data_IF_514826080243
#
_entry.id   IF_514826080243
#
_cell.length_a   1.000
_cell.length_b   1.000
_cell.length_c   1.000
_cell.angle_alpha   90.00
_cell.angle_beta   90.00
_cell.angle_gamma   90.00
#
_symmetry.space_group_name_H-M   'P 1'
#
loop_
_entity.id
_entity.type
_entity.pdbx_description
1 polymer ?
#
# COMPACT_ATOMS: atom_id res chain seq x y z
N UNK A 1 0.46 29.12 -4.87
CA UNK A 1 1.71 28.49 -4.62
C UNK A 1 1.12 27.53 -3.67
N UNK A 2 1.26 25.75 -4.61
CA UNK A 2 1.10 24.80 -3.82
C UNK A 2 2.33 24.39 -2.70
N UNK A 3 1.93 24.50 -0.94
CA UNK A 3 2.89 23.93 0.02
C UNK A 3 4.22 22.90 -0.39
N UNK A 4 5.07 22.97 -0.45
CA UNK A 4 5.94 22.19 -1.14
C UNK A 4 6.10 21.18 -0.01
N UNK A 5 5.87 19.55 -0.30
CA UNK A 5 5.43 18.20 0.23
C UNK A 5 6.53 18.49 0.99
N UNK A 6 6.85 17.97 2.63
CA UNK A 6 7.78 17.51 3.29
C UNK A 6 7.46 16.98 4.18
N UNK A 7 6.55 15.37 3.56
CA UNK A 7 6.59 14.24 4.00
C UNK A 7 8.34 13.27 4.10
N UNK A 8 8.44 12.77 4.61
CA UNK A 8 9.87 12.12 5.05
C UNK A 8 9.70 10.70 4.50
N UNK A 9 10.49 10.42 3.45
CA UNK A 9 10.65 9.25 2.67
C UNK A 9 11.97 8.45 3.38
N UNK A 10 11.49 7.36 3.84
CA UNK A 10 12.83 6.53 4.22
C UNK A 10 13.17 5.65 3.16
N UNK A 11 14.60 5.21 2.73
CA UNK A 11 14.99 4.78 1.72
C UNK A 11 15.59 3.40 2.22
N UNK A 12 15.53 2.34 2.10
CA UNK A 12 16.28 1.48 2.43
C UNK A 12 16.74 0.23 1.20
N UNK A 13 18.15 0.87 1.01
CA UNK A 13 19.14 0.53 0.00
C UNK A 13 20.73 0.36 0.07
N UNK A 14 21.28 -0.43 -0.44
CA UNK A 14 22.81 -0.71 -0.26
C UNK A 14 23.66 0.01 -1.03
N UNK A 15 22.83 0.42 -2.86
CA UNK A 15 23.96 0.48 -3.67
C UNK A 15 23.83 1.79 -3.45
N UNK A 16 24.97 2.93 -3.30
CA UNK A 16 25.00 4.46 -3.21
C UNK A 16 24.55 4.90 -4.43
N UNK A 17 24.82 4.76 -5.59
CA UNK A 17 24.09 5.29 -6.63
C UNK A 17 22.22 5.27 -7.08
N UNK A 18 22.09 4.30 -6.53
CA UNK A 18 20.65 3.77 -6.13
C UNK A 18 19.93 5.30 -5.33
N UNK A 19 20.52 5.23 -4.03
CA UNK A 19 20.43 6.14 -2.78
C UNK A 19 20.70 7.33 -3.32
N UNK A 20 21.64 7.80 -4.44
CA UNK A 20 22.18 9.29 -4.66
C UNK A 20 20.70 9.62 -5.77
N UNK A 21 20.81 8.95 -6.37
CA UNK A 21 19.49 9.37 -7.55
C UNK A 21 18.53 9.26 -6.97
N UNK A 22 18.04 8.39 -6.15
CA UNK A 22 16.44 8.50 -5.08
C UNK A 22 16.32 9.89 -4.24
N UNK A 23 17.52 10.24 -4.03
CA UNK A 23 17.47 10.90 -2.96
C UNK A 23 17.52 12.67 -3.89
N UNK A 24 18.49 12.50 -4.78
CA UNK A 24 18.65 13.81 -5.42
C UNK A 24 17.00 14.34 -6.46
N UNK A 25 16.79 13.14 -6.63
CA UNK A 25 14.88 13.39 -7.23
C UNK A 25 13.91 13.58 -6.45
N UNK A 26 14.02 12.60 -5.21
CA UNK A 26 12.90 12.94 -4.16
C UNK A 26 13.14 14.52 -3.41
N UNK A 27 14.55 15.05 -2.71
CA UNK A 27 14.64 16.14 -2.57
C UNK A 27 14.16 17.48 -3.53
N UNK A 28 14.30 17.28 -4.99
CA UNK A 28 14.19 17.97 -5.66
C UNK A 28 12.26 18.44 -5.68
N UNK A 29 11.62 16.89 -5.62
CA UNK A 29 10.08 17.21 -5.63
C UNK A 29 9.60 17.76 -3.84
N UNK A 30 10.52 18.44 -3.41
CA UNK A 30 10.28 18.79 -1.82
C UNK A 30 10.41 17.89 -0.56
N UNK A 31 10.76 16.52 -0.75
CA UNK A 31 10.37 15.33 0.16
C UNK A 31 11.69 15.89 0.87
N UNK A 32 11.59 14.92 2.36
CA UNK A 32 12.74 14.92 3.10
C UNK A 32 13.54 13.73 3.38
N UNK A 33 14.23 13.13 2.51
CA UNK A 33 14.73 12.01 2.56
C UNK A 33 15.57 11.67 3.64
N UNK A 34 15.18 10.38 4.37
CA UNK A 34 16.31 9.74 5.24
C UNK A 34 16.81 8.82 4.54
N UNK A 35 18.43 7.87 4.20
CA UNK A 35 18.65 6.97 3.65
C UNK A 35 19.47 5.86 4.35
N UNK A 36 19.29 4.69 4.19
CA UNK A 36 20.64 3.65 5.23
C UNK A 36 20.76 2.76 4.17
N UNK A 37 21.06 1.96 4.40
CA UNK A 37 21.93 0.89 3.68
C UNK A 37 21.94 -0.72 4.48
N UNK A 38 21.22 -0.74 5.18
CA UNK A 38 20.60 -2.24 5.43
C UNK A 38 19.69 -2.37 6.28
N UNK A 39 18.46 -3.40 6.46
CA UNK A 39 17.22 -3.38 6.61
C UNK A 39 17.90 -3.42 8.57
N UNK A 40 18.42 -3.79 9.30
CA UNK A 40 18.39 -3.31 10.81
C UNK A 40 18.13 -1.73 11.29
N UNK A 41 19.03 -1.16 10.02
CA UNK A 41 19.39 0.62 10.50
C UNK A 41 17.87 1.03 9.68
N UNK A 42 17.19 0.07 8.60
CA UNK A 42 16.27 0.20 8.33
C UNK A 42 14.82 0.70 9.33
N UNK A 43 15.14 -0.55 10.26
CA UNK A 43 13.90 -0.80 11.30
C UNK A 43 14.34 0.14 12.56
N UNK A 44 15.06 0.32 12.68
CA UNK A 44 15.81 1.38 13.57
C UNK A 44 15.35 2.82 13.69
N UNK A 45 15.69 3.12 11.85
CA UNK A 45 15.20 4.69 11.30
C UNK A 45 13.42 4.38 10.99
N UNK A 46 13.05 3.67 10.55
CA UNK A 46 11.61 3.44 10.71
C UNK A 46 10.71 3.81 11.89
N UNK A 47 11.30 3.26 12.68
CA UNK A 47 10.95 3.06 14.63
C UNK A 47 11.42 4.85 15.06
N UNK A 48 12.52 5.56 14.32
CA UNK A 48 12.96 6.74 15.37
C UNK A 48 12.07 7.79 14.26
N UNK A 49 11.96 8.17 12.86
CA UNK A 49 12.17 9.34 12.24
C UNK A 49 9.86 9.10 11.88
N UNK A 50 9.71 7.64 11.65
CA UNK A 50 8.04 7.79 11.62
C UNK A 50 7.63 8.49 10.21
N UNK A 51 8.48 7.74 9.15
CA UNK A 51 8.41 8.24 7.83
C UNK A 51 6.85 8.03 7.31
N UNK A 52 7.01 9.15 6.62
CA UNK A 52 5.06 9.11 5.66
C UNK A 52 4.93 7.91 4.62
N UNK A 53 6.07 7.55 4.02
CA UNK A 53 6.56 6.56 2.84
C UNK A 53 7.91 5.80 2.98
N UNK A 54 7.96 4.52 2.71
CA UNK A 54 9.18 3.61 2.28
C UNK A 54 9.58 3.07 1.44
N UNK A 55 10.44 3.32 1.03
CA UNK A 55 11.21 2.92 -0.37
C UNK A 55 12.45 1.66 -0.01
N UNK A 56 11.92 0.64 -0.11
CA UNK A 56 12.99 -0.52 0.29
C UNK A 56 13.42 -1.74 -1.41
N UNK A 57 14.44 -1.66 -1.18
CA UNK A 57 15.07 -2.78 -1.60
C UNK A 57 14.62 -4.19 -1.34
N UNK A 58 14.54 -5.21 -1.91
CA UNK A 58 14.48 -6.77 -1.57
C UNK A 58 15.84 -7.13 -0.94
N UNK A 59 17.00 -7.15 -1.98
CA UNK A 59 18.49 -7.19 -1.58
C UNK A 59 19.40 -6.41 -0.62
N UNK A 60 18.84 -6.06 0.46
CA UNK A 60 19.31 -5.76 1.41
C UNK A 60 20.10 -6.12 2.48
N UNK A 61 21.63 -5.86 3.12
CA UNK A 61 22.26 -7.04 3.81
C UNK A 61 21.61 -7.04 5.34
N UNK A 62 22.09 -7.71 6.15
CA UNK A 62 21.58 -8.37 7.07
C UNK A 62 20.05 -8.82 7.58
N UNK A 63 19.05 -7.61 7.51
CA UNK A 63 17.45 -8.20 7.18
C UNK A 63 16.94 -7.98 6.01
N UNK A 64 16.98 -9.13 5.14
CA UNK A 64 16.08 -8.94 3.33
C UNK A 64 15.37 -7.81 4.18
N UNK A 65 14.52 -7.50 2.16
CA UNK A 65 13.65 -6.70 2.12
C UNK A 65 12.36 -7.03 2.50
N UNK A 66 12.25 -8.52 2.21
CA UNK A 66 10.79 -8.67 2.71
C UNK A 66 10.12 -9.65 4.21
N UNK A 67 11.85 -9.76 4.81
CA UNK A 67 11.61 -9.74 6.48
C UNK A 67 11.33 -8.18 7.16
N UNK A 68 11.93 -7.58 6.60
CA UNK A 68 11.77 -5.88 6.75
C UNK A 68 10.47 -5.68 6.81
N UNK A 69 9.92 -5.75 5.66
CA UNK A 69 8.40 -5.29 5.20
C UNK A 69 7.37 -6.10 6.31
N UNK A 70 8.04 -7.66 6.67
CA UNK A 70 6.95 -7.88 7.38
C UNK A 70 7.30 -7.28 8.93
N UNK A 71 7.94 -7.01 9.57
CA UNK A 71 8.04 -6.51 10.55
C UNK A 71 7.79 -5.35 10.54
N UNK A 72 7.82 -4.18 9.33
CA UNK A 72 7.18 -2.70 9.37
C UNK A 72 5.95 -3.04 9.77
N UNK A 73 5.46 -4.03 8.72
CA UNK A 73 3.54 -3.99 8.98
C UNK A 73 3.05 -4.38 10.33
N UNK A 74 3.87 -5.12 11.36
CA UNK A 74 3.36 -5.04 12.56
C UNK A 74 3.22 -3.85 13.42
N UNK A 75 4.18 -2.50 13.16
CA UNK A 75 4.68 -1.79 14.04
C UNK A 75 3.55 -0.42 12.89
N UNK A 76 3.66 -0.44 12.00
CA UNK A 76 3.29 0.62 10.69
C UNK A 76 2.52 0.60 9.98
N UNK A 77 1.41 1.83 9.49
CA UNK A 77 1.08 1.38 8.46
C UNK A 77 1.08 2.48 7.04
N UNK A 78 2.51 3.25 7.12
CA UNK A 78 3.10 4.03 6.28
C UNK A 78 3.49 2.76 4.86
N UNK A 79 2.72 3.45 3.37
CA UNK A 79 2.89 3.08 2.47
C UNK A 79 4.39 2.41 2.22
N UNK A 80 4.69 1.34 1.72
CA UNK A 80 6.22 0.66 1.29
C UNK A 80 6.59 0.76 -0.24
N UNK A 81 6.87 0.92 -0.93
CA UNK A 81 7.18 0.49 -2.02
C UNK A 81 8.58 -0.10 -2.42
N UNK A 82 8.19 -1.36 -2.92
CA UNK A 82 9.34 -2.21 -3.52
C UNK A 82 10.09 -2.22 -4.55
N UNK A 83 11.71 -1.77 -4.16
CA UNK A 83 12.48 -2.20 -5.30
C UNK A 83 12.85 -3.58 -5.26
N UNK A 84 12.90 -3.97 -6.41
CA UNK A 84 13.71 -5.38 -7.07
C UNK A 84 14.27 -5.29 -8.15
N UNK A 85 15.34 -5.88 -8.33
CA UNK A 85 16.23 -6.83 -9.52
C UNK A 85 15.00 -7.94 -10.23
N UNK A 86 14.20 -8.38 -9.34
CA UNK A 86 13.64 -9.30 -9.96
C UNK A 86 12.86 -9.34 -10.81
N UNK A 87 12.83 -10.48 -11.71
CA UNK A 87 11.73 -10.08 -12.75
C UNK A 87 10.54 -11.27 -12.28
N UNK A 88 10.63 -12.01 -11.57
CA UNK A 88 10.35 -13.28 -10.97
C UNK A 88 8.49 -12.45 -11.05
N UNK A 89 7.70 -13.08 -11.14
CA UNK A 89 6.25 -12.51 -11.10
C UNK A 89 6.02 -13.38 -9.41
N UNK A 90 7.00 -14.41 -8.76
CA UNK A 90 6.50 -14.80 -8.06
C UNK A 90 7.18 -13.92 -6.47
N UNK A 91 8.39 -13.03 -6.60
CA UNK A 91 7.94 -12.21 -5.90
C UNK A 91 7.85 -10.94 -5.48
N UNK A 92 7.57 -10.33 -6.95
CA UNK A 92 6.15 -9.72 -6.76
C UNK A 92 4.98 -9.72 -6.18
N UNK A 93 4.51 -11.07 -6.47
CA UNK A 93 3.27 -11.81 -5.67
C UNK A 93 3.56 -11.98 -4.29
N UNK A 94 4.91 -12.34 -4.19
CA UNK A 94 5.07 -12.74 -2.26
C UNK A 94 5.19 -11.79 -1.68
N UNK A 95 5.35 -10.35 -2.08
CA UNK A 95 5.96 -8.89 -1.40
C UNK A 95 4.28 -8.30 -1.53
N UNK A 96 3.69 -7.96 -2.62
CA UNK A 96 1.87 -8.26 -2.14
C UNK A 96 1.56 -9.05 -0.89
N UNK A 97 1.71 -9.88 -1.01
CA UNK A 97 1.62 -11.13 -0.04
C UNK A 97 1.83 -10.84 1.20
N UNK A 98 3.17 -10.36 1.27
CA UNK A 98 3.97 -9.59 2.54
C UNK A 98 3.08 -8.24 2.50
N UNK A 99 2.19 -7.60 1.97
CA UNK A 99 1.98 -6.39 2.57
C UNK A 99 2.36 -4.79 1.97
N UNK A 100 3.33 -4.87 0.91
CA UNK A 100 3.73 -4.13 0.22
C UNK A 100 2.48 -2.98 -0.82
N UNK A 101 2.62 -2.10 -0.94
CA UNK A 101 1.67 -1.02 -1.34
C UNK A 101 1.97 -0.68 -2.90
N UNK A 102 3.23 -1.17 -3.53
CA UNK A 102 3.46 -1.25 -4.90
C UNK A 102 5.14 -1.21 -5.01
N UNK A 103 5.24 -1.72 -6.23
CA UNK A 103 6.61 -2.32 -6.54
C UNK A 103 7.14 -1.89 -7.98
N UNK A 104 8.45 -1.62 -7.80
CA UNK A 104 9.49 -0.89 -9.21
C UNK A 104 10.63 -1.77 -9.13
N UNK A 105 10.63 -2.34 -10.59
CA UNK A 105 11.51 -3.17 -10.93
C UNK A 105 13.18 -2.55 -11.40
N UNK A 106 13.67 -2.65 -11.01
CA UNK A 106 15.50 -2.43 -11.20
C UNK A 106 15.35 -3.25 -12.87
N UNK A 107 15.96 -1.82 -14.02
CA UNK A 107 16.62 -0.75 -13.73
C UNK A 107 14.95 -0.22 -14.18
N UNK A 108 14.45 0.67 -13.02
CA UNK A 108 13.37 1.88 -13.25
C UNK A 108 13.73 3.33 -13.98
N UNK A 109 12.47 3.72 -14.76
CA UNK A 109 12.92 5.04 -14.66
C UNK A 109 12.57 6.08 -13.79
N UNK A 110 13.24 6.92 -13.45
CA UNK A 110 13.17 8.51 -12.26
C UNK A 110 11.59 8.73 -12.53
N UNK A 111 11.17 8.92 -13.36
CA UNK A 111 9.42 9.51 -13.36
C UNK A 111 8.76 8.47 -12.96
N UNK A 112 8.90 7.29 -13.20
CA UNK A 112 7.21 6.52 -13.09
C UNK A 112 7.92 6.00 -11.49
N UNK A 113 8.93 6.19 -10.72
CA UNK A 113 9.02 5.94 -9.40
C UNK A 113 8.61 7.23 -8.66
N UNK A 114 8.29 8.46 -9.06
CA UNK A 114 8.22 9.59 -8.57
C UNK A 114 6.57 9.69 -8.90
N UNK A 115 6.11 9.14 -9.81
CA UNK A 115 4.64 9.15 -10.16
C UNK A 115 4.14 7.76 -9.05
N UNK A 116 4.35 7.20 -8.79
CA UNK A 116 4.30 6.12 -7.57
C UNK A 116 4.17 6.39 -6.42
N UNK A 117 5.41 7.04 -5.63
CA UNK A 117 5.63 8.01 -4.90
C UNK A 117 4.48 8.80 -4.60
N UNK A 118 4.09 9.72 -5.45
CA UNK A 118 3.16 10.96 -5.51
C UNK A 118 1.77 10.15 -5.28
N UNK A 119 1.20 8.93 -5.92
CA UNK A 119 0.16 7.89 -5.59
C UNK A 119 -0.22 7.56 -4.55
N UNK A 120 1.03 7.26 -3.82
CA UNK A 120 1.27 6.13 -2.59
C UNK A 120 1.19 7.18 -1.68
N UNK A 121 1.62 8.70 -1.32
CA UNK A 121 1.61 9.81 -0.24
C UNK A 121 0.05 10.48 -0.80
N UNK A 122 -0.39 10.60 -1.64
CA UNK A 122 -1.90 10.96 -1.91
C UNK A 122 -2.59 10.43 -1.29
N UNK A 123 -2.59 9.11 -0.90
CA UNK A 123 -3.44 8.12 -0.09
C UNK A 123 -3.42 8.40 1.34
N UNK A 124 -2.22 8.94 1.96
CA UNK A 124 -1.94 9.00 3.28
C UNK A 124 -2.17 10.67 3.60
N UNK A 125 -2.71 11.56 2.74
CA UNK A 125 -2.92 12.94 2.52
C UNK A 125 -4.66 13.12 2.87
N UNK A 126 -4.73 13.98 3.52
CA UNK A 126 -6.42 14.61 3.64
C UNK A 126 -6.89 14.80 2.76
N UNK A 127 -7.84 13.86 2.16
CA UNK A 127 -8.93 14.01 0.84
C UNK A 127 -9.89 15.03 1.19
N UNK A 128 -10.37 15.93 0.20
CA UNK A 128 -11.28 16.69 -0.12
C UNK A 128 -12.60 16.11 0.64
N UNK A 129 -13.60 17.20 1.20
CA UNK A 129 -14.26 16.67 2.52
C UNK A 129 -15.86 16.21 1.82
N UNK A 130 -16.19 14.45 1.24
CA UNK A 130 -17.34 14.13 1.15
C UNK A 130 -17.58 13.03 2.09
N UNK A 131 -18.37 12.99 2.67
CA UNK A 131 -19.30 12.10 4.02
C UNK A 131 -18.27 11.36 4.27
N UNK A 132 -17.80 11.39 5.58
CA UNK A 132 -16.15 10.86 5.81
C UNK A 132 -16.44 9.50 6.20
N UNK A 133 -17.60 8.78 6.79
CA UNK A 133 -18.04 7.45 6.87
C UNK A 133 -18.22 6.61 6.96
N UNK A 134 -18.07 5.74 6.26
CA UNK A 134 -18.69 4.90 5.12
C UNK A 134 -19.46 3.39 5.94
N UNK A 135 -20.33 2.89 5.84
CA UNK A 135 -20.74 2.25 7.05
C UNK A 135 -21.56 1.05 6.21
N UNK A 136 -21.23 -0.75 6.71
CA UNK A 136 -22.02 -1.71 6.35
C UNK A 136 -22.36 -2.34 7.50
N UNK A 137 -23.16 -2.71 8.04
CA UNK A 137 -23.66 -3.47 9.27
C UNK A 137 -22.57 -2.94 10.01
N UNK A 138 -21.65 -4.18 10.76
CA UNK A 138 -21.13 -3.32 12.56
C UNK A 138 -19.39 -2.89 11.56
N UNK A 139 -19.41 -2.47 10.27
CA UNK A 139 -18.23 -2.17 9.71
C UNK A 139 -18.33 -0.28 9.74
N UNK A 140 -17.30 0.45 10.02
CA UNK A 140 -17.38 1.85 9.71
C UNK A 140 -15.88 1.77 9.32
N UNK A 141 -15.74 2.78 8.43
CA UNK A 141 -14.44 3.32 7.65
C UNK A 141 -14.50 4.79 7.66
N UNK A 142 -13.57 5.38 8.35
CA UNK A 142 -13.19 6.81 8.55
C UNK A 142 -12.53 7.05 6.94
N UNK A 143 -13.06 7.73 6.22
CA UNK A 143 -12.03 7.96 5.29
C UNK A 143 -10.81 8.87 5.52
N UNK A 144 -11.35 10.20 6.19
CA UNK A 144 -10.79 11.16 6.47
C UNK A 144 -9.48 10.92 7.73
N UNK A 145 -9.67 10.28 8.16
CA UNK A 145 -8.89 9.92 9.06
C UNK A 145 -8.22 8.15 8.95
N UNK A 146 -8.55 7.93 7.95
CA UNK A 146 -8.09 6.65 7.53
C UNK A 146 -8.33 4.92 8.60
N UNK A 147 -9.34 5.23 9.12
CA UNK A 147 -9.84 4.79 10.18
C UNK A 147 -10.54 3.57 10.13
N UNK A 148 -10.26 2.33 10.40
CA UNK A 148 -11.04 1.32 10.47
C UNK A 148 -11.86 0.82 11.53
N UNK A 149 -13.05 0.63 11.67
CA UNK A 149 -13.85 -0.28 13.04
C UNK A 149 -14.63 -1.25 12.97
N UNK A 150 -14.53 -2.26 13.63
CA UNK A 150 -15.19 -3.74 13.19
C UNK A 150 -16.07 -3.92 14.59
N UNK A 151 -17.43 -3.24 14.30
CA UNK A 151 -17.89 -3.48 15.60
C UNK A 151 -17.70 -2.70 16.73
N UNK A 152 -17.47 -1.36 16.32
CA UNK A 152 -16.48 -0.37 17.69
C UNK A 152 -15.19 -0.22 17.59
N UNK A 153 -14.36 -1.99 17.63
CA UNK A 153 -12.92 -1.55 17.70
C UNK A 153 -12.43 -1.64 16.32
N UNK A 154 -11.43 -0.54 16.54
CA UNK A 154 -10.47 -0.42 15.35
C UNK A 154 -9.71 -1.36 15.46
N UNK A 155 -9.33 -1.96 13.68
CA UNK A 155 -7.73 -2.75 13.07
C UNK A 155 -7.28 -2.03 12.38
N UNK A 156 -6.27 -2.80 12.16
CA UNK A 156 -5.41 -2.24 11.60
C UNK A 156 -5.05 -3.22 9.94
N UNK A 157 -5.74 -2.22 9.21
CA UNK A 157 -5.48 -2.58 7.54
C UNK A 157 -3.92 -1.99 6.56
N UNK A 158 -3.64 -2.40 6.23
CA UNK A 158 -3.01 -2.19 5.21
C UNK A 158 -3.17 -0.37 3.68
N UNK A 159 -2.34 0.23 3.51
CA UNK A 159 -3.23 0.90 2.64
C UNK A 159 -3.74 0.35 1.55
N UNK A 160 -3.49 -0.72 0.76
CA UNK A 160 -4.39 -1.09 0.02
C UNK A 160 -5.67 -1.78 0.11
N UNK A 161 -5.70 -2.57 1.59
CA UNK A 161 -6.88 -3.40 2.35
C UNK A 161 -7.66 -2.52 2.55
N UNK A 162 -7.02 -0.85 3.16
CA UNK A 162 -8.02 -0.06 3.40
C UNK A 162 -8.52 0.43 2.16
N UNK A 163 -7.96 0.77 1.05
CA UNK A 163 -8.34 1.16 -0.21
C UNK A 163 -9.80 0.31 -1.13
N UNK A 164 -8.99 -1.01 -0.80
CA UNK A 164 -10.21 -2.19 -1.33
C UNK A 164 -11.52 -1.97 -0.66
N UNK A 165 -11.38 -1.98 0.95
CA UNK A 165 -12.60 -2.03 1.52
C UNK A 165 -13.12 -0.24 1.35
N UNK A 166 -12.94 0.60 1.45
CA UNK A 166 -12.93 1.95 0.68
C UNK A 166 -14.23 1.55 -0.53
N UNK A 167 -13.32 1.35 -1.76
CA UNK A 167 -13.90 0.96 -2.87
C UNK A 167 -15.18 0.16 -3.23
N UNK A 168 -15.34 -0.94 -2.17
CA UNK A 168 -16.32 -2.24 -1.86
C UNK A 168 -17.29 -1.09 -1.49
N UNK A 169 -17.58 -0.54 -0.31
CA UNK A 169 -18.67 0.37 0.52
C UNK A 169 -18.80 1.29 -0.41
N UNK A 170 -17.48 2.47 -1.08
CA UNK A 170 -18.53 3.35 -2.30
C UNK A 170 -19.41 2.22 -3.51
N UNK A 171 -18.92 1.14 -3.87
CA UNK A 171 -19.87 0.62 -4.85
C UNK A 171 -20.88 0.09 -4.63
N UNK A 172 -21.32 -0.06 -3.30
CA UNK A 172 -22.94 0.35 -2.52
C UNK A 172 -23.84 -1.58 -2.50
N UNK A 173 -22.79 -2.67 -2.49
CA UNK A 173 -23.23 -3.53 -3.00
C UNK A 173 -22.98 -4.08 -4.47
N UNK A 174 -22.74 -3.41 -5.08
CA UNK A 174 -22.51 -3.71 -6.71
C UNK A 174 -21.26 -4.17 -6.54
N UNK A 175 -21.09 -5.19 -8.00
CA UNK A 175 -20.26 -6.19 -8.20
C UNK A 175 -19.11 -4.92 -8.75
N UNK A 176 -17.71 -5.60 -8.06
CA UNK A 176 -16.60 -4.75 -8.77
C UNK A 176 -15.52 -6.29 -9.33
N UNK A 177 -15.72 -6.18 -10.76
CA UNK A 177 -14.69 -7.33 -11.51
C UNK A 177 -13.22 -7.06 -10.70
N UNK A 178 -12.39 -8.35 -10.87
CA UNK A 178 -11.47 -8.27 -10.06
C UNK A 178 -9.96 -7.06 -10.99
N UNK A 179 -10.04 -6.71 -12.73
CA UNK A 179 -9.75 -5.78 -12.74
C UNK A 179 -9.96 -4.32 -12.44
N UNK A 180 -10.98 -4.04 -12.38
CA UNK A 180 -11.35 -2.96 -12.14
C UNK A 180 -11.21 -2.40 -10.61
N UNK A 181 -11.13 -3.59 -9.64
CA UNK A 181 -10.82 -3.83 -8.24
C UNK A 181 -8.51 -3.46 -8.45
N UNK A 182 -8.31 -4.09 -9.34
CA UNK A 182 -6.66 -3.90 -9.68
C UNK A 182 -6.29 -2.21 -10.25
N UNK A 183 -7.31 -1.86 -11.38
CA UNK A 183 -7.22 -0.58 -11.94
C UNK A 183 -7.25 0.63 -10.63
N UNK A 184 -8.59 0.51 -10.01
CA UNK A 184 -8.85 1.52 -8.38
C UNK A 184 -7.81 1.37 -7.66
N UNK A 185 -7.47 0.17 -7.32
CA UNK A 185 -6.81 -0.02 -5.91
C UNK A 185 -4.92 0.09 -6.31
N UNK A 186 -4.58 -0.36 -7.53
CA UNK A 186 -2.97 -0.40 -7.72
C UNK A 186 -3.09 0.62 -8.97
N UNK A 187 -4.02 1.25 -9.85
CA UNK A 187 -3.97 2.27 -10.88
C UNK A 187 -3.02 1.26 -11.91
N UNK A 188 -3.57 0.31 -12.55
CA UNK A 188 -3.37 -0.90 -13.21
C UNK A 188 -3.78 -0.59 -14.66
N UNK A 189 -2.88 -0.02 -15.49
CA UNK A 189 -3.47 0.16 -16.98
C UNK A 189 -3.17 -1.27 -17.70
N UNK A 190 -4.46 -2.08 -18.20
CA UNK A 190 -4.96 -3.11 -18.81
C UNK A 190 -3.39 -3.74 -19.56
N UNK A 191 -2.50 -2.96 -20.05
CA UNK A 191 -1.15 -3.26 -20.24
C UNK A 191 0.04 -3.87 -19.69
N UNK A 192 -0.45 -4.24 -18.66
CA UNK A 192 0.60 -4.83 -17.38
C UNK A 192 -0.24 -6.30 -17.26
N UNK A 193 0.72 -6.76 -17.90
CA UNK A 193 0.32 -8.61 -17.58
C UNK A 193 0.47 -9.08 -15.62
N UNK A 194 -0.31 -8.32 -14.58
CA UNK A 194 -0.97 -8.48 -13.64
C UNK A 194 -2.32 -9.50 -13.74
N UNK A 195 -0.97 -10.53 -12.65
CA UNK A 195 -2.23 -12.02 -12.56
C UNK A 195 -3.92 -11.64 -11.39
N UNK A 196 -4.68 -11.63 -11.54
CA UNK A 196 -5.95 -11.38 -10.58
C UNK A 196 -5.78 -11.74 -9.74
N UNK A 197 -5.38 -12.87 -9.29
CA UNK A 197 -4.57 -13.70 -8.39
C UNK A 197 -4.44 -13.06 -6.85
N UNK A 198 -3.88 -11.90 -7.69
CA UNK A 198 -3.24 -10.84 -6.40
C UNK A 198 -4.57 -10.25 -6.06
N UNK A 199 -5.73 -9.85 -6.18
CA UNK A 199 -6.77 -9.77 -5.52
C UNK A 199 -7.65 -10.19 -4.58
N UNK A 200 -7.36 -11.70 -4.95
CA UNK A 200 -7.93 -12.57 -4.12
C UNK A 200 -7.14 -12.95 -3.12
N UNK A 201 -5.96 -12.91 -3.03
CA UNK A 201 -5.01 -12.93 -1.94
C UNK A 201 -5.21 -12.05 -0.64
N UNK A 202 -5.76 -10.59 -1.44
CA UNK A 202 -5.71 -9.46 -0.57
C UNK A 202 -7.16 -9.43 0.02
N UNK A 203 -8.05 -10.09 -0.22
CA UNK A 203 -9.35 -10.35 0.39
C UNK A 203 -9.46 -10.96 1.09
N UNK A 204 -8.40 -12.23 0.82
CA UNK A 204 -8.71 -13.25 1.94
C UNK A 204 -8.03 -12.77 2.89
N UNK A 205 -7.04 -11.74 3.49
CA UNK A 205 -6.39 -11.24 4.71
C UNK A 205 -6.93 -10.07 4.85
N UNK A 206 -8.09 -9.37 3.83
CA UNK A 206 -9.16 -8.60 4.20
C UNK A 206 -10.14 -8.79 5.20
N UNK A 207 -10.89 -10.15 4.83
CA UNK A 207 -11.43 -10.85 5.61
C UNK A 207 -11.06 -11.69 6.80
N UNK A 208 -9.80 -11.73 6.44
CA UNK A 208 -8.83 -12.39 8.48
C UNK A 208 -8.88 -11.01 9.22
N UNK A 209 -8.86 -9.88 8.64
CA UNK A 209 -8.89 -8.76 9.88
C UNK A 209 -10.41 -8.29 9.70
N UNK A 210 -11.03 -8.56 9.11
CA UNK A 210 -12.67 -8.05 9.33
C UNK A 210 -13.31 -8.89 10.22
N UNK A 211 -12.65 -10.49 10.70
CA UNK A 211 -12.91 -11.24 11.57
C UNK A 211 -14.87 -11.59 11.78
N UNK A 212 -15.55 -11.19 12.35
CA UNK A 212 -17.13 -11.23 12.31
C UNK A 212 -17.46 -10.42 11.38
N UNK A 213 -16.92 -9.62 10.81
CA UNK A 213 -17.92 -8.91 9.32
C UNK A 213 -17.21 -9.66 8.34
N UNK A 214 -16.16 -10.37 8.48
CA UNK A 214 -15.55 -10.83 7.12
C UNK A 214 -16.56 -11.86 5.96
N UNK A 215 -18.14 -12.45 6.27
CA UNK A 215 -19.17 -12.71 5.62
C UNK A 215 -19.36 -11.44 4.39
N UNK A 216 -19.50 -10.16 4.87
CA UNK A 216 -20.08 -9.06 4.56
C UNK A 216 -19.38 -8.94 2.57
N UNK A 217 -17.76 -9.17 2.81
CA UNK A 217 -17.17 -9.49 1.59
C UNK A 217 -17.21 -10.77 0.61
N UNK A 218 -18.22 -10.54 0.00
CA UNK A 218 -18.96 -11.88 -0.89
C UNK A 218 -17.92 -11.57 -2.22
N UNK A 219 -17.96 -13.39 -2.43
CA UNK A 219 -17.20 -13.39 -4.02
C UNK A 219 -18.48 -13.72 -4.66
N UNK A 220 -18.37 -13.54 -5.74
CA UNK A 220 -19.16 -13.61 -7.26
C UNK A 220 -18.48 -14.02 -8.16
N UNK A 221 -18.63 -15.48 -7.97
CA UNK A 221 -17.83 -16.71 -8.76
C UNK A 221 -17.68 -16.30 -10.64
N UNK A 222 -16.12 -16.13 -11.06
CA UNK A 222 -16.03 -15.34 -12.15
C UNK A 222 -15.90 -14.74 -12.45
N UNK A 223 -16.54 -13.20 -11.39
CA UNK A 223 -16.80 -11.82 -11.85
C UNK A 223 -15.81 -10.87 -10.92
N UNK A 224 -16.44 -11.43 -9.44
CA UNK A 224 -15.56 -10.37 -8.60
C UNK A 224 -15.88 -10.32 -6.82
N UNK A 225 -15.69 -9.22 -6.74
CA UNK A 225 -16.44 -8.90 -5.27
C UNK A 225 -17.54 -7.83 -4.86
N UNK A 226 -18.09 -8.04 -4.36
CA UNK A 226 -19.04 -7.07 -3.32
C UNK A 226 -19.40 -6.88 -1.84
N UNK A 227 -19.77 -5.57 -1.52
CA UNK A 227 -20.29 -6.00 -0.59
C UNK A 227 -21.55 -5.84 0.16
N UNK A 228 -21.58 -6.82 1.45
CA UNK A 228 -23.07 -6.73 1.59
C UNK A 228 -23.45 -5.21 2.72
N UNK A 229 -24.66 -4.61 1.82
CA UNK A 229 -24.73 -3.37 2.75
C UNK A 229 -25.65 -3.59 3.56
N UNK A 230 -26.19 -4.62 3.53
CA UNK A 230 -27.83 -4.34 4.21
C UNK A 230 -27.37 -5.26 5.30
N UNK A 231 -28.55 -4.98 6.37
CA UNK A 231 -27.97 -6.05 7.79
C UNK A 231 -28.12 -7.69 7.53
#
# INVERSE_FOLDING_TARGET
MRPMPNEKILVVEDDKDIVRLLKYNLEKEGYRVISVGDGEAGLAAMRKDRPELLILDVMVPKIDGFELLKLVRRESRAPVLMLTARKEEVDRVLGLELGADDYVVKPFGVRELLARVKALLRRSGPAEAAASILRAGGLEVDVERYEVRVRGKGILLTSKEFEFLKILLQAGGRVLSRDQILEKVWGYDRSMEIDTRTVDQHVARLREKLGPEAARVTTVKNVGYRIKTEE
#
